data_IF_825251706472
#
_entry.id   IF_825251706472
#
_cell.length_a   1.000
_cell.length_b   1.000
_cell.length_c   1.000
_cell.angle_alpha   90.00
_cell.angle_beta   90.00
_cell.angle_gamma   90.00
#
_symmetry.space_group_name_H-M   'P 1'
#
loop_
_entity.id
_entity.type
_entity.pdbx_description
1 polymer ?
#
# COMPACT_ATOMS: atom_id res chain seq x y z
N UNK A 1 -25.97 -19.31 -5.21
CA UNK A 1 -23.87 -18.93 -4.52
C UNK A 1 -23.93 -17.47 -4.72
N UNK A 2 -24.00 -16.43 -3.43
CA UNK A 2 -23.55 -15.39 -3.31
C UNK A 2 -21.97 -14.82 -3.88
N UNK A 3 -21.63 -14.52 -4.67
CA UNK A 3 -20.27 -14.32 -4.87
C UNK A 3 -20.38 -12.69 -4.21
N UNK A 4 -20.14 -13.12 -2.90
CA UNK A 4 -19.90 -11.54 -2.61
C UNK A 4 -18.31 -10.87 -2.46
N UNK A 5 -18.38 -10.29 -4.18
CA UNK A 5 -17.32 -8.99 -4.41
C UNK A 5 -17.28 -8.49 -3.18
N UNK A 6 -15.96 -8.53 -2.56
CA UNK A 6 -15.50 -8.18 -1.41
C UNK A 6 -15.71 -6.72 -2.12
N UNK A 7 -16.57 -5.66 -2.43
CA UNK A 7 -15.81 -3.92 -3.26
C UNK A 7 -15.20 -2.96 -2.75
N UNK A 8 -14.67 -3.32 -1.56
CA UNK A 8 -13.80 -2.75 -0.85
C UNK A 8 -12.49 -2.39 -0.83
N UNK A 9 -11.85 -3.63 -2.08
CA UNK A 9 -10.22 -3.99 -2.12
C UNK A 9 -9.98 -3.51 -3.76
N UNK A 10 -10.14 -2.28 -3.84
CA UNK A 10 -8.68 -2.36 -5.03
C UNK A 10 -7.73 -3.17 -5.49
N UNK A 11 -7.84 -3.77 -5.93
CA UNK A 11 -6.10 -4.69 -5.66
C UNK A 11 -4.70 -3.87 -6.46
N UNK A 12 -4.07 -4.46 -5.49
CA UNK A 12 -2.98 -4.32 -5.27
C UNK A 12 -2.14 -4.73 -6.38
N UNK A 13 -1.51 -3.45 -6.78
CA UNK A 13 -0.56 -3.95 -8.57
C UNK A 13 0.14 -3.84 -8.12
N UNK A 14 1.58 -3.24 -6.99
CA UNK A 14 2.92 -3.45 -7.19
C UNK A 14 3.24 -2.55 -5.68
N UNK A 15 4.19 -3.35 -5.14
CA UNK A 15 4.89 -2.66 -3.78
C UNK A 15 6.06 -1.73 -4.45
N UNK A 16 6.11 -0.45 -3.91
CA UNK A 16 7.27 0.61 -4.52
C UNK A 16 7.50 1.22 -3.02
N UNK A 17 8.65 2.28 -3.30
CA UNK A 17 9.26 2.36 -1.87
C UNK A 17 9.13 3.98 -1.70
N UNK A 18 8.82 4.16 -1.05
CA UNK A 18 9.06 5.61 -0.42
C UNK A 18 10.64 6.58 0.54
N UNK A 19 11.24 7.65 -0.07
CA UNK A 19 12.08 8.07 1.00
C UNK A 19 11.76 9.08 1.96
N UNK A 20 11.84 8.43 3.50
CA UNK A 20 11.77 9.51 4.74
C UNK A 20 12.98 9.16 5.48
N UNK A 21 12.58 10.90 5.40
CA UNK A 21 13.70 11.18 6.44
C UNK A 21 13.25 11.37 8.45
N UNK A 22 13.95 9.73 8.61
CA UNK A 22 13.57 9.71 10.23
C UNK A 22 14.77 9.79 11.21
N UNK A 23 14.44 11.05 12.24
CA UNK A 23 16.06 11.20 12.90
C UNK A 23 17.02 11.72 11.85
N UNK A 24 17.09 12.09 11.27
CA UNK A 24 18.21 12.73 10.12
C UNK A 24 19.11 11.27 9.51
N UNK A 25 17.91 10.63 9.37
CA UNK A 25 18.66 9.48 8.38
C UNK A 25 17.37 9.10 7.48
N UNK A 26 17.73 8.97 5.79
CA UNK A 26 17.03 8.31 5.08
C UNK A 26 17.09 7.29 5.40
N UNK A 27 15.72 6.83 4.97
CA UNK A 27 14.75 5.46 5.04
C UNK A 27 13.83 4.98 4.31
N UNK A 28 13.74 4.00 3.52
CA UNK A 28 13.35 3.59 2.88
C UNK A 28 11.39 2.24 2.88
N UNK A 29 10.55 3.15 2.88
CA UNK A 29 9.56 2.35 3.66
C UNK A 29 9.24 1.99 2.38
N UNK A 30 8.37 0.75 2.23
CA UNK A 30 7.60 -0.22 1.12
C UNK A 30 5.92 0.64 1.35
N UNK A 31 5.54 0.65 0.47
CA UNK A 31 4.53 1.38 0.36
C UNK A 31 3.57 0.07 -0.47
N UNK A 32 2.27 -0.11 -0.70
CA UNK A 32 1.62 -0.83 -1.27
C UNK A 32 0.37 0.25 -2.45
N UNK A 33 0.85 0.22 -3.44
CA UNK A 33 0.06 0.78 -4.83
C UNK A 33 -0.47 -0.06 -5.03
N UNK A 34 -2.23 0.31 -5.08
CA UNK A 34 -3.41 -0.03 -5.21
C UNK A 34 -3.81 0.33 -6.62
N UNK A 35 -4.89 -0.74 -6.99
CA UNK A 35 -5.34 0.04 -8.47
C UNK A 35 -6.02 1.18 -8.64
N UNK A 36 -6.30 1.69 -7.50
CA UNK A 36 -7.29 2.91 -7.61
C UNK A 36 -6.12 4.14 -7.27
N UNK A 37 -4.77 4.13 -7.24
CA UNK A 37 -4.68 4.91 -7.07
C UNK A 37 -3.75 4.98 -5.95
N UNK A 38 -4.50 4.83 -4.75
CA UNK A 38 -4.36 4.73 -3.02
C UNK A 38 -2.54 3.79 -2.60
N UNK A 39 -2.30 4.97 -2.00
CA UNK A 39 -0.71 3.89 -1.62
C UNK A 39 -1.11 3.70 0.19
N UNK A 40 -1.32 2.80 0.37
CA UNK A 40 -1.10 2.49 2.39
C UNK A 40 0.32 1.80 2.57
N UNK A 41 0.83 1.94 2.89
CA UNK A 41 1.71 1.38 4.79
C UNK A 41 1.45 -0.14 4.47
N UNK A 42 2.54 -1.26 3.85
CA UNK A 42 2.86 -2.57 4.01
C UNK A 42 2.58 -2.80 5.82
N UNK A 43 1.98 -3.43 6.07
CA UNK A 43 1.58 -3.76 7.66
C UNK A 43 0.70 -2.95 8.47
N UNK A 44 -0.39 -2.18 7.69
CA UNK A 44 -1.65 -1.83 9.15
C UNK A 44 -2.69 -2.49 9.17
N UNK A 45 -2.60 -3.38 9.61
CA UNK A 45 -3.27 -4.28 9.90
C UNK A 45 -3.56 -4.22 11.64
#
# INVERSE_FOLDING_TARGET
MSLRYNQNQSPLVKVVYTQVKVNGRLELIPLELYADGSLKRSGDR
#
